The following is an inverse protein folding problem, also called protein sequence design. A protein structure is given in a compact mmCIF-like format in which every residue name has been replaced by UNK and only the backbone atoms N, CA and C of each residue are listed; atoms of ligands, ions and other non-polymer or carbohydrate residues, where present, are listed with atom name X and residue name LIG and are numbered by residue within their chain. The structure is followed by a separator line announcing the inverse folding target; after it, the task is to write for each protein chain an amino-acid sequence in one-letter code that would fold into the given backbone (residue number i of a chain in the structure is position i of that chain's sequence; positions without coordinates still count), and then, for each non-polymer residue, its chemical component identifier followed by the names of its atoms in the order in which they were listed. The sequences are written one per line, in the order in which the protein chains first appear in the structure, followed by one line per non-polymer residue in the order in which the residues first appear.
data_IF_017361356138
#
_entry.id   IF_017361356138
#
_cell.length_a   1.000
_cell.length_b   1.000
_cell.length_c   1.000
_cell.angle_alpha   90.00
_cell.angle_beta   90.00
_cell.angle_gamma   90.00
#
_symmetry.space_group_name_H-M   'P 1'
#
loop_
_entity.id
_entity.type
_entity.pdbx_description
1 polymer ?
#
# COMPACT_ATOMS: atom_id res chain seq x y z
N UNK A 1 87.34 12.73 -17.19
CA UNK A 1 86.31 13.58 -16.86
C UNK A 1 84.80 12.76 -16.69
N UNK A 2 84.41 12.39 -15.51
CA UNK A 2 83.29 11.04 -15.20
C UNK A 2 82.08 12.15 -15.37
N UNK A 3 81.08 11.60 -16.40
CA UNK A 3 79.88 11.87 -16.08
C UNK A 3 78.99 11.65 -15.49
N UNK A 4 78.44 11.63 -14.36
CA UNK A 4 77.64 10.81 -13.67
C UNK A 4 75.94 10.95 -13.84
N UNK A 5 75.28 9.66 -14.34
CA UNK A 5 73.78 10.45 -14.66
C UNK A 5 73.16 9.86 -13.03
N UNK A 6 72.92 10.73 -12.85
CA UNK A 6 71.62 10.54 -11.88
C UNK A 6 70.23 10.06 -12.12
N UNK A 7 69.20 9.02 -11.92
CA UNK A 7 68.16 8.62 -12.25
C UNK A 7 67.20 8.88 -11.37
N UNK A 8 66.25 9.08 -11.64
CA UNK A 8 64.99 9.72 -11.32
C UNK A 8 64.17 8.76 -10.74
N UNK A 9 63.83 8.12 -10.08
CA UNK A 9 62.75 7.20 -9.13
C UNK A 9 61.54 7.48 -9.26
N UNK A 10 60.55 7.55 -10.61
CA UNK A 10 59.02 7.92 -9.96
C UNK A 10 58.37 6.65 -9.24
N UNK A 11 57.97 7.57 -8.15
CA UNK A 11 56.71 6.85 -7.67
C UNK A 11 55.70 6.90 -8.04
N UNK A 12 54.78 6.25 -8.46
CA UNK A 12 53.40 6.42 -9.09
C UNK A 12 52.58 5.70 -8.16
N UNK A 13 51.91 6.55 -7.04
CA UNK A 13 51.70 6.05 -5.96
C UNK A 13 49.75 5.66 -6.39
N UNK A 14 49.52 4.48 -6.83
CA UNK A 14 48.23 4.11 -7.46
C UNK A 14 47.17 4.23 -6.06
N UNK A 15 46.48 5.87 -5.92
CA UNK A 15 45.47 5.52 -5.29
C UNK A 15 44.47 4.40 -5.16
N UNK A 16 44.62 3.39 -4.25
CA UNK A 16 43.22 2.56 -4.35
C UNK A 16 42.19 3.28 -3.87
N UNK A 17 40.98 4.01 -4.89
CA UNK A 17 39.83 3.95 -4.09
C UNK A 17 38.97 2.83 -3.41
N UNK A 18 39.01 2.82 -2.30
CA UNK A 18 38.22 2.14 -1.78
C UNK A 18 36.49 2.77 -1.91
N UNK A 19 35.76 1.94 -3.33
CA UNK A 19 34.29 2.42 -2.94
C UNK A 19 33.62 1.81 -2.28
N UNK A 20 33.23 2.52 -1.09
CA UNK A 20 32.52 1.34 0.04
C UNK A 20 30.68 1.26 -0.76
N UNK A 21 30.46 -0.19 -0.90
CA UNK A 21 29.63 -0.30 -1.51
C UNK A 21 28.51 -0.05 -0.12
N UNK A 22 27.62 1.22 -1.18
CA UNK A 22 26.17 1.51 0.23
C UNK A 22 25.14 0.38 0.39
N UNK A 23 25.37 -0.09 1.16
CA UNK A 23 24.80 -1.06 1.43
C UNK A 23 23.27 -1.07 1.14
N UNK A 24 22.59 -2.06 0.33
CA UNK A 24 21.10 -1.99 -0.15
C UNK A 24 20.49 -1.52 1.17
N UNK A 25 19.35 -1.00 1.14
CA UNK A 25 18.51 -0.77 2.16
C UNK A 25 17.74 -2.49 3.00
N UNK A 26 17.89 -2.91 4.08
CA UNK A 26 17.43 -3.88 4.22
C UNK A 26 16.35 -4.04 4.13
N UNK A 27 15.65 -5.47 3.29
CA UNK A 27 14.76 -5.89 3.03
C UNK A 27 14.00 -6.61 3.94
N UNK A 28 12.90 -5.90 4.81
CA UNK A 28 12.32 -6.35 6.03
C UNK A 28 10.85 -7.52 5.57
N UNK A 29 10.79 -8.40 5.73
CA UNK A 29 9.75 -9.32 5.71
C UNK A 29 9.08 -9.88 7.02
N UNK A 30 7.51 -10.01 7.11
CA UNK A 30 6.88 -10.33 8.39
C UNK A 30 5.90 -11.35 7.35
N UNK A 31 5.86 -12.48 8.31
CA UNK A 31 5.34 -13.75 7.76
C UNK A 31 3.99 -13.86 9.26
N UNK A 32 3.28 -14.70 9.18
CA UNK A 32 2.78 -15.50 10.08
C UNK A 32 0.82 -14.46 9.39
N UNK A 33 1.01 -13.61 8.61
CA UNK A 33 -0.19 -12.92 8.36
C UNK A 33 -1.09 -13.78 8.12
N UNK A 34 -2.62 -13.01 8.01
CA UNK A 34 -3.73 -13.71 7.61
C UNK A 34 -4.70 -13.02 6.96
N UNK A 35 -4.20 -13.29 5.67
CA UNK A 35 -4.62 -12.30 4.58
C UNK A 35 -4.73 -10.70 4.72
N UNK A 36 -3.35 -10.48 4.50
CA UNK A 36 -2.88 -8.70 4.92
C UNK A 36 -3.39 -8.23 4.02
N UNK A 37 -4.00 -6.79 4.21
CA UNK A 37 -4.82 -5.93 3.07
C UNK A 37 -4.07 -5.25 3.37
N UNK A 38 -3.92 -3.96 3.74
CA UNK A 38 -3.19 -2.39 4.08
C UNK A 38 -1.88 -2.38 4.86
N UNK A 39 -1.41 -1.99 4.62
CA UNK A 39 0.31 -1.57 5.55
C UNK A 39 0.68 -0.01 5.49
N UNK A 40 0.59 0.58 6.50
CA UNK A 40 0.91 1.77 6.54
C UNK A 40 1.63 2.34 7.60
N UNK A 41 2.74 3.05 7.73
CA UNK A 41 3.39 3.65 9.20
C UNK A 41 2.91 4.99 9.43
N UNK A 42 3.24 4.85 10.54
CA UNK A 42 3.21 6.10 11.57
C UNK A 42 3.86 7.82 10.89
N UNK A 43 3.08 8.84 10.75
CA UNK A 43 3.99 10.12 10.28
C UNK A 43 5.51 10.13 10.92
N UNK A 44 5.93 9.56 12.43
CA UNK A 44 6.90 9.61 12.41
C UNK A 44 8.13 8.60 12.17
N UNK A 45 7.22 7.49 11.60
CA UNK A 45 8.22 6.22 10.75
C UNK A 45 8.84 5.42 12.32
N UNK A 46 8.22 5.43 13.53
CA UNK A 46 8.60 4.70 14.37
C UNK A 46 7.18 3.81 14.76
N UNK A 47 6.09 3.73 14.16
CA UNK A 47 5.21 2.26 14.40
C UNK A 47 4.38 1.81 12.70
N UNK A 48 4.70 0.76 12.65
CA UNK A 48 3.98 0.27 11.26
C UNK A 48 2.90 -0.57 11.79
N UNK A 49 1.96 -0.33 10.95
CA UNK A 49 0.34 -1.38 11.18
C UNK A 49 -0.36 -2.10 9.64
N UNK A 50 -0.46 -3.35 10.24
CA UNK A 50 -0.98 -4.11 8.98
C UNK A 50 -2.33 -4.69 9.40
N UNK A 51 -3.20 -4.31 8.91
CA UNK A 51 -4.54 -5.30 8.50
C UNK A 51 -4.48 -6.48 8.05
N UNK A 52 -5.27 -7.03 8.97
CA UNK A 52 -5.37 -8.35 8.67
C UNK A 52 -6.84 -8.78 8.28
N UNK A 53 -7.28 -9.54 7.08
CA UNK A 53 -8.68 -9.70 7.11
C UNK A 53 -9.42 -11.19 8.03
N UNK A 54 -8.33 -12.26 7.90
CA UNK A 54 -8.34 -13.34 8.43
C UNK A 54 -10.00 -14.04 8.51
N UNK A 55 -9.97 -14.20 7.17
CA UNK A 55 -11.05 -15.12 6.63
C UNK A 55 -11.87 -14.14 5.22
N UNK A 56 -13.03 -14.48 5.43
CA UNK A 56 -13.97 -14.02 4.45
C UNK A 56 -13.95 -12.20 4.14
N UNK A 57 -13.59 -11.78 3.07
CA UNK A 57 -13.65 -9.88 2.91
C UNK A 57 -14.49 -9.62 3.19
N UNK A 58 -16.12 -10.38 2.98
CA UNK A 58 -17.53 -9.33 3.43
C UNK A 58 -18.39 -10.01 4.92
N UNK A 59 -17.31 -10.76 5.42
CA UNK A 59 -18.17 -11.89 6.54
C UNK A 59 -18.19 -11.14 7.79
N UNK A 60 -19.16 -10.79 8.68
CA UNK A 60 -18.79 -10.05 9.94
C UNK A 60 -19.24 -11.00 10.89
N UNK A 61 -17.66 -11.72 10.93
CA UNK A 61 -17.41 -13.03 11.98
C UNK A 61 -16.33 -12.08 13.02
N UNK A 62 -15.99 -11.28 13.24
CA UNK A 62 -15.53 -10.58 14.25
C UNK A 62 -13.78 -11.39 14.71
N UNK A 63 -12.84 -12.01 13.21
CA UNK A 63 -12.06 -12.15 13.53
C UNK A 63 -10.63 -11.54 13.26
N UNK A 64 -11.15 -10.82 12.55
CA UNK A 64 -10.16 -9.58 11.72
C UNK A 64 -8.62 -9.43 12.78
N UNK A 65 -7.94 -9.14 13.01
CA UNK A 65 -6.75 -7.94 13.58
C UNK A 65 -5.90 -7.51 12.32
N UNK A 66 -5.10 -6.58 14.17
CA UNK A 66 -3.98 -5.61 13.34
C UNK A 66 -2.95 -6.01 13.94
N UNK A 67 -2.12 -6.19 12.83
CA UNK A 67 -0.39 -6.25 13.53
C UNK A 67 0.05 -5.05 13.72
N UNK A 68 0.91 -4.72 14.68
CA UNK A 68 1.65 -3.81 14.68
C UNK A 68 3.54 -3.99 15.01
N UNK A 69 4.69 -3.36 14.05
CA UNK A 69 5.87 -3.35 14.13
C UNK A 69 5.94 -2.16 14.34
N UNK A 70 7.63 -2.13 15.00
CA UNK A 70 7.86 -1.05 15.64
C UNK A 70 9.12 -0.54 14.73
N UNK A 71 9.94 0.91 14.52
CA UNK A 71 10.37 1.34 13.70
C UNK A 71 11.59 0.56 12.97
N UNK A 72 11.92 -0.90 13.29
CA UNK A 72 12.90 -1.53 12.72
C UNK A 72 12.13 -2.30 11.92
N UNK A 73 10.86 -2.25 12.06
CA UNK A 73 10.02 -3.76 11.40
C UNK A 73 9.91 -4.63 12.24
N UNK A 74 10.48 -4.71 13.12
CA UNK A 74 10.15 -5.71 14.37
C UNK A 74 9.09 -5.91 14.09
N UNK A 75 8.49 -7.38 14.64
CA UNK A 75 7.02 -7.08 15.36
C UNK A 75 7.09 -7.07 16.71
N UNK A 76 5.96 -6.16 17.22
CA UNK A 76 5.88 -6.10 18.35
C UNK A 76 4.11 -6.57 19.09
N UNK A 77 3.36 -6.97 18.27
CA UNK A 77 2.53 -7.69 18.41
C UNK A 77 1.59 -8.42 16.89
N UNK A 78 1.76 -9.86 17.09
CA UNK A 78 0.79 -10.08 15.83
C UNK A 78 -0.35 -9.33 15.82
N UNK A 79 -1.24 -10.19 16.87
CA UNK A 79 -2.78 -9.66 17.00
C UNK A 79 -2.92 -8.00 18.25
N UNK A 80 -2.28 -7.19 17.47
CA UNK A 80 -2.21 -5.71 18.38
C UNK A 80 -3.67 -5.28 18.85
N UNK A 81 -4.48 -5.28 17.79
CA UNK A 81 -6.18 -4.82 17.98
C UNK A 81 -6.78 -6.24 17.33
N UNK A 82 -7.21 -7.09 17.86
CA UNK A 82 -8.29 -8.41 17.54
C UNK A 82 -9.44 -8.41 18.13
N UNK A 83 -10.13 -8.57 16.89
CA UNK A 83 -11.71 -8.79 17.29
C UNK A 83 -12.16 -9.84 17.67
N UNK A 84 -13.06 -9.61 18.58
CA UNK A 84 -13.57 -10.52 19.91
C UNK A 84 -13.16 -10.33 21.00
N UNK A 85 -12.05 -9.57 21.37
CA UNK A 85 -11.09 -9.63 22.57
C UNK A 85 -11.37 -8.29 22.98
N UNK A 86 -11.45 -8.04 24.03
CA UNK A 86 -11.37 -7.26 25.19
C UNK A 86 -12.12 -5.60 24.33
N UNK A 87 -13.44 -5.93 24.17
CA UNK A 87 -14.60 -5.37 23.71
C UNK A 87 -14.19 -4.65 21.93
N UNK A 88 -13.44 -5.29 21.63
CA UNK A 88 -12.74 -5.26 19.95
C UNK A 88 -13.90 -5.60 19.08
N UNK A 89 -14.88 -4.44 18.23
CA UNK A 89 -15.30 -5.47 17.24
C UNK A 89 -14.22 -4.76 15.95
N UNK A 90 -14.32 -6.40 15.33
CA UNK A 90 -13.32 -5.95 13.91
C UNK A 90 -13.47 -7.23 12.95
N UNK A 91 -14.21 -7.05 11.76
CA UNK A 91 -14.58 -8.14 11.47
C UNK A 91 -13.28 -8.23 10.03
N UNK A 92 -13.24 -7.72 9.00
CA UNK A 92 -12.59 -7.98 7.79
C UNK A 92 -11.99 -6.71 7.95
N UNK A 93 -10.74 -6.00 8.23
CA UNK A 93 -9.81 -4.82 8.36
C UNK A 93 -9.50 -4.94 7.25
N UNK A 94 -9.65 -3.73 6.17
CA UNK A 94 -8.79 -3.34 5.16
C UNK A 94 -8.01 -2.29 5.57
N UNK A 95 -8.58 -0.97 4.36
CA UNK A 95 -7.80 -0.14 4.61
C UNK A 95 -7.57 1.07 5.43
N UNK A 96 -6.34 1.85 5.97
CA UNK A 96 -5.77 2.45 7.05
C UNK A 96 -5.46 3.56 7.04
N UNK A 97 -5.77 4.21 8.07
CA UNK A 97 -5.50 5.72 7.92
C UNK A 97 -4.82 5.98 9.61
N UNK A 98 -4.02 6.98 9.58
CA UNK A 98 -3.66 6.81 11.04
C UNK A 98 -3.41 8.65 11.14
N UNK A 99 -4.41 8.96 11.99
CA UNK A 99 -4.83 10.56 12.26
C UNK A 99 -4.09 10.81 13.35
N UNK A 100 -2.93 11.65 13.63
CA UNK A 100 -2.62 12.12 15.00
C UNK A 100 -1.80 10.03 15.60
N UNK A 101 -2.80 10.44 16.88
CA UNK A 101 -3.02 8.76 17.64
C UNK A 101 -3.97 7.73 17.46
N UNK A 102 -5.11 8.34 16.37
CA UNK A 102 -6.04 7.12 16.26
C UNK A 102 -5.26 6.81 14.80
N UNK A 103 -5.86 5.11 14.83
CA UNK A 103 -5.65 4.65 13.43
C UNK A 103 -7.50 4.68 13.47
N UNK A 104 -7.23 4.90 12.25
CA UNK A 104 -8.64 4.41 11.44
C UNK A 104 -8.73 3.42 10.66
N UNK A 105 -9.75 2.39 10.39
CA UNK A 105 -9.49 1.17 10.12
C UNK A 105 -11.42 1.05 9.40
N UNK A 106 -10.85 0.98 7.78
CA UNK A 106 -12.28 0.31 7.16
C UNK A 106 -12.46 -0.92 7.36
N UNK A 107 -13.74 -1.40 7.89
CA UNK A 107 -14.34 -2.45 8.22
C UNK A 107 -15.98 -2.59 7.71
N UNK A 108 -16.03 -3.49 7.05
CA UNK A 108 -16.92 -4.21 6.59
C UNK A 108 -17.98 -2.57 5.94
N UNK A 109 -18.95 -2.03 6.57
CA UNK A 109 -19.51 -0.89 6.68
C UNK A 109 -19.21 0.15 7.27
N UNK A 110 -18.47 0.23 8.17
CA UNK A 110 -17.95 0.97 9.75
C UNK A 110 -16.55 1.02 9.29
N UNK A 111 -16.68 2.84 9.72
CA UNK A 111 -14.87 3.04 10.34
C UNK A 111 -14.85 2.77 11.37
N UNK A 112 -13.73 1.94 12.25
CA UNK A 112 -13.40 1.78 13.45
C UNK A 112 -12.30 2.77 13.62
N UNK A 113 -12.16 3.15 14.69
CA UNK A 113 -11.17 4.06 15.57
C UNK A 113 -10.56 3.62 16.78
N UNK A 114 -9.41 3.51 16.69
CA UNK A 114 -8.51 2.52 17.59
C UNK A 114 -7.63 3.58 18.37
N UNK A 115 -7.09 4.15 19.18
CA UNK A 115 -5.66 4.18 19.74
C UNK A 115 -5.02 3.69 19.33
N UNK A 116 -3.98 4.03 18.57
CA UNK A 116 -2.37 3.53 17.90
C UNK A 116 -1.37 2.93 19.22
N UNK A 117 -1.18 3.36 20.25
CA UNK A 117 -0.80 3.25 21.25
C UNK A 117 -1.00 1.98 21.82
N UNK A 118 -2.31 1.62 22.03
CA UNK A 118 -2.86 1.27 23.22
C UNK A 118 -3.35 -0.25 22.72
N UNK A 119 -4.12 0.30 21.44
CA UNK A 119 -5.10 -0.72 20.58
C UNK A 119 -6.85 -0.87 21.38
N UNK A 120 -6.94 0.26 21.96
CA UNK A 120 -8.52 0.37 22.97
C UNK A 120 -9.05 0.64 21.50
N UNK A 121 -10.45 0.82 21.18
CA UNK A 121 -11.60 1.00 20.68
C UNK A 121 -11.88 2.80 21.33
N UNK A 122 -11.83 3.58 20.07
CA UNK A 122 -11.67 5.31 20.14
C UNK A 122 -13.41 5.74 19.62
N UNK A 123 -13.81 5.22 18.91
CA UNK A 123 -15.00 5.31 18.00
C UNK A 123 -15.29 4.35 16.73
N UNK A 124 -16.60 4.36 16.93
CA UNK A 124 -17.68 3.88 15.71
C UNK A 124 -18.24 4.83 14.63
N UNK A 125 -17.85 4.75 13.45
CA UNK A 125 -18.55 5.63 12.60
C UNK A 125 -18.91 4.69 11.50
N UNK A 126 -20.76 5.06 11.03
CA UNK A 126 -21.19 3.96 10.54
C UNK A 126 -21.39 4.71 8.85
N UNK A 127 -21.02 3.89 8.36
CA UNK A 127 -20.85 4.76 6.70
C UNK A 127 -21.72 4.21 5.86
N UNK A 128 -23.15 5.31 6.24
CA UNK A 128 -24.08 4.67 5.61
C UNK A 128 -24.98 5.75 4.95
N UNK A 129 -25.35 5.91 3.68
CA UNK A 129 -25.89 7.46 3.41
C UNK A 129 -27.74 7.39 3.45
N UNK A 130 -28.13 6.32 4.81
CA UNK A 130 -29.44 6.60 4.78
C UNK A 130 -30.38 4.81 4.11
N UNK A 131 -29.49 4.55 3.13
CA UNK A 131 -29.49 3.43 2.53
C UNK A 131 -29.56 2.39 2.80
N UNK A 132 -30.58 1.19 2.68
CA UNK A 132 -30.02 -0.25 3.88
C UNK A 132 -28.29 -0.12 3.81
N UNK A 133 -28.28 -0.57 5.34
CA UNK A 133 -26.50 -0.76 5.81
C UNK A 133 -26.33 -2.04 4.93
N UNK A 134 -26.78 -2.63 4.44
CA UNK A 134 -26.01 -4.24 3.71
C UNK A 134 -25.09 -4.21 2.63
N UNK A 135 -25.29 -2.83 2.06
CA UNK A 135 -24.96 -2.69 0.43
C UNK A 135 -23.53 -2.10 0.83
N UNK A 136 -23.08 -1.28 1.61
CA UNK A 136 -22.15 -0.41 1.67
C UNK A 136 -20.75 -1.49 1.72
N UNK A 137 -19.36 -1.43 0.61
CA UNK A 137 -18.29 -2.82 1.20
C UNK A 137 -17.05 -1.31 1.50
N UNK A 138 -16.84 -0.74 2.32
CA UNK A 138 -15.77 0.04 2.36
C UNK A 138 -14.61 -1.00 2.14
N UNK A 139 -13.30 -0.36 1.67
CA UNK A 139 -11.98 -0.54 0.93
C UNK A 139 -10.69 -0.29 1.40
N UNK A 140 -10.93 1.03 1.46
CA UNK A 140 -9.92 1.55 2.07
C UNK A 140 -9.89 3.34 2.48
N UNK A 141 -9.51 3.71 3.05
CA UNK A 141 -9.76 5.16 3.52
C UNK A 141 -8.13 6.01 4.05
N UNK A 142 -7.97 7.06 2.94
CA UNK A 142 -7.78 8.01 2.37
C UNK A 142 -7.54 9.61 3.98
N UNK A 143 -6.64 9.99 4.62
CA UNK A 143 -6.77 11.74 5.25
C UNK A 143 -5.88 12.49 4.20
N UNK A 144 -6.62 13.67 4.85
CA UNK A 144 -6.19 14.76 3.39
C UNK A 144 -5.49 15.84 4.43
N UNK A 145 -4.69 15.13 5.19
CA UNK A 145 -4.02 15.92 6.58
C UNK A 145 -4.41 17.02 7.29
N UNK A 146 -5.74 17.44 7.08
CA UNK A 146 -6.49 18.45 7.75
C UNK A 146 -7.88 17.80 9.10
N UNK A 147 -8.44 17.12 8.45
CA UNK A 147 -9.92 17.00 9.04
C UNK A 147 -10.81 16.28 8.57
N UNK A 148 -10.34 15.69 7.08
CA UNK A 148 -11.48 14.72 6.49
C UNK A 148 -10.99 13.51 6.13
N UNK A 149 -11.32 12.57 6.34
CA UNK A 149 -11.02 10.93 5.54
C UNK A 149 -11.90 11.10 4.55
N UNK A 150 -11.40 10.32 3.69
CA UNK A 150 -12.04 9.55 2.06
C UNK A 150 -12.07 8.06 2.34
N UNK A 151 -13.69 7.48 2.01
CA UNK A 151 -13.36 5.91 2.40
C UNK A 151 -13.79 5.32 0.62
N UNK A 152 -13.25 4.53 0.00
CA UNK A 152 -13.75 4.14 -0.93
C UNK A 152 -14.95 2.97 -0.40
N UNK A 153 -15.85 3.15 -1.39
CA UNK A 153 -17.01 1.68 -1.58
C UNK A 153 -16.85 1.02 -3.18
N UNK A 154 -16.05 0.08 -2.99
CA UNK A 154 -15.77 -0.47 -4.57
C UNK A 154 -17.42 -0.84 -5.48
N UNK A 155 -17.51 -1.76 -4.55
CA UNK A 155 -19.07 -2.50 -4.71
C UNK A 155 -19.74 -1.38 -5.32
N UNK A 156 -20.59 -0.06 -4.59
CA UNK A 156 -21.17 0.60 -4.90
C UNK A 156 -20.44 2.08 -6.20
N UNK A 157 -19.60 1.73 -6.43
CA UNK A 157 -18.97 2.79 -7.30
C UNK A 157 -19.01 4.25 -6.18
N UNK A 158 -18.37 4.51 -5.32
CA UNK A 158 -18.63 5.74 -4.13
C UNK A 158 -17.29 5.82 -3.62
N UNK A 159 -17.32 6.88 -3.06
CA UNK A 159 -16.37 7.48 -1.88
C UNK A 159 -17.57 8.76 -1.15
N UNK A 160 -16.76 8.16 -0.08
CA UNK A 160 -17.32 9.11 1.22
C UNK A 160 -16.56 9.75 1.98
N UNK A 161 -17.03 10.90 2.01
CA UNK A 161 -16.41 12.37 2.93
C UNK A 161 -16.89 11.73 4.70
N UNK A 162 -15.99 12.02 5.20
CA UNK A 162 -16.11 12.15 6.50
C UNK A 162 -15.51 13.23 7.54
N UNK A 163 -16.16 14.21 8.19
CA UNK A 163 -15.66 15.02 9.02
C UNK A 163 -15.08 14.23 10.58
N UNK A 164 -13.79 14.74 10.67
CA UNK A 164 -13.68 14.10 11.64
C UNK A 164 -13.85 14.60 12.99
N UNK A 165 -14.24 16.05 12.93
CA UNK A 165 -14.49 16.72 14.40
C UNK A 165 -15.85 16.56 14.47
N UNK A 166 -16.56 16.37 13.77
CA UNK A 166 -18.41 15.96 14.06
C UNK A 166 -18.59 14.80 13.37
N UNK A 167 -17.89 13.59 13.28
CA UNK A 167 -17.86 12.63 12.72
C UNK A 167 -18.67 12.28 11.52
N UNK A 168 -19.38 13.58 10.90
CA UNK A 168 -20.60 13.61 9.85
C UNK A 168 -19.92 12.94 8.04
N UNK A 169 -20.95 11.68 8.04
CA UNK A 169 -20.66 11.18 6.85
C UNK A 169 -21.45 11.60 5.62
N UNK A 170 -20.93 12.19 4.53
CA UNK A 170 -20.82 12.19 3.60
C UNK A 170 -20.91 11.60 2.00
N UNK A 171 -21.63 11.87 1.26
CA UNK A 171 -21.48 11.03 -0.24
C UNK A 171 -20.44 11.80 -1.02
N UNK A 172 -19.28 12.07 -1.03
CA UNK A 172 -18.63 12.74 -2.02
C UNK A 172 -18.97 12.62 -3.81
N UNK A 173 -19.00 11.25 -3.86
CA UNK A 173 -19.10 11.23 -5.13
C UNK A 173 -19.91 9.70 -5.42
N UNK A 174 -20.67 9.21 -6.55
CA UNK A 174 -21.27 8.21 -6.66
C UNK A 174 -21.07 8.10 -8.23
N UNK A 175 -20.48 7.28 -8.94
CA UNK A 175 -20.54 7.42 -10.20
C UNK A 175 -19.82 6.24 -11.06
N UNK A 176 -20.35 5.31 -11.90
CA UNK A 176 -20.08 4.69 -12.22
C UNK A 176 -18.58 4.05 -13.53
N UNK A 177 -17.68 5.62 -13.51
CA UNK A 177 -16.77 5.81 -13.73
C UNK A 177 -15.53 5.41 -12.82
N UNK A 178 -15.48 5.66 -11.78
CA UNK A 178 -14.81 4.76 -10.88
C UNK A 178 -14.53 3.16 -11.06
N UNK A 179 -15.43 2.09 -11.38
CA UNK A 179 -15.62 1.33 -12.15
C UNK A 179 -14.09 0.77 -10.93
N UNK A 180 -15.05 0.63 -9.64
CA UNK A 180 -14.45 -0.38 -8.15
C UNK A 180 -13.50 0.72 -7.98
N UNK A 181 -13.85 1.79 -6.99
CA UNK A 181 -12.72 2.21 -6.24
C UNK A 181 -12.06 1.62 -5.24
N UNK A 182 -11.12 1.07 -5.33
CA UNK A 182 -10.23 0.50 -4.17
C UNK A 182 -9.06 1.19 -3.41
N UNK A 183 -7.71 1.68 -3.77
CA UNK A 183 -7.32 2.47 -3.08
C UNK A 183 -7.43 3.95 -3.42
N UNK A 184 -7.07 4.41 -2.40
CA UNK A 184 -7.19 5.60 -1.94
C UNK A 184 -6.00 6.19 -1.70
N UNK A 185 -5.55 7.69 -2.24
CA UNK A 185 -4.34 8.85 -1.57
C UNK A 185 -5.11 10.35 -1.61
N UNK A 186 -4.81 11.14 -0.87
CA UNK A 186 -4.79 12.29 -1.44
C UNK A 186 -3.17 13.06 -1.95
N UNK A 187 -3.53 13.72 -2.98
CA UNK A 187 -2.60 14.19 -3.49
C UNK A 187 -1.75 15.14 -2.36
N UNK A 188 -0.11 15.19 -2.47
CA UNK A 188 0.67 15.99 -1.19
C UNK A 188 0.63 17.15 -1.61
N UNK A 189 0.66 17.77 -3.04
CA UNK A 189 0.32 18.90 -3.34
C UNK A 189 -0.65 19.53 -3.75
N UNK A 190 -1.48 19.04 -4.60
CA UNK A 190 -2.89 19.40 -4.95
C UNK A 190 -4.35 19.24 -3.78
N UNK A 191 -4.02 18.25 -2.40
CA UNK A 191 -4.98 17.61 -2.05
C UNK A 191 -6.01 17.29 -2.26
N UNK A 192 -6.49 16.69 -3.94
CA UNK A 192 -7.22 16.13 -4.63
C UNK A 192 -6.95 14.66 -4.51
N UNK A 193 -8.21 14.43 -4.12
CA UNK A 193 -8.26 12.63 -4.03
C UNK A 193 -8.03 11.64 -5.29
N UNK A 194 -6.38 10.87 -5.22
CA UNK A 194 -6.57 9.88 -6.29
C UNK A 194 -7.12 8.82 -5.96
N UNK A 195 -8.08 7.70 -6.51
CA UNK A 195 -8.53 6.71 -6.49
C UNK A 195 -8.38 5.94 -7.65
N UNK A 196 -7.77 4.34 -7.21
CA UNK A 196 -7.45 3.56 -8.14
C UNK A 196 -8.43 2.95 -8.41
N UNK A 197 -8.68 2.01 -9.62
CA UNK A 197 -10.14 1.34 -10.22
C UNK A 197 -9.56 -0.24 -10.03
N UNK A 198 -10.20 -1.40 -8.87
CA UNK A 198 -10.45 -2.49 -9.23
C UNK A 198 -10.70 -3.39 -11.04
N UNK A 199 -12.26 -2.88 -10.96
CA UNK A 199 -12.30 -3.38 -12.42
C UNK A 199 -11.91 -2.87 -13.80
N UNK A 200 -11.55 -2.10 -13.55
CA UNK A 200 -10.67 -1.25 -15.34
C UNK A 200 -9.52 -0.89 -15.26
N UNK A 201 -8.67 -1.35 -13.89
CA UNK A 201 -7.52 -0.40 -14.28
C UNK A 201 -6.92 1.05 -13.99
N UNK A 202 -7.76 2.37 -13.67
CA UNK A 202 -7.89 3.21 -14.06
C UNK A 202 -7.18 3.91 -12.97
N UNK A 203 -6.69 5.22 -13.05
CA UNK A 203 -6.03 6.24 -12.15
C UNK A 203 -6.82 7.14 -12.04
N UNK A 204 -7.81 7.83 -11.31
CA UNK A 204 -8.67 8.77 -11.35
C UNK A 204 -8.56 9.65 -10.18
N UNK A 205 -8.67 11.28 -10.49
CA UNK A 205 -8.34 12.34 -9.82
C UNK A 205 -9.59 12.76 -9.29
N UNK A 206 -10.07 13.24 -8.26
CA UNK A 206 -11.46 13.72 -7.93
C UNK A 206 -10.71 14.76 -6.89
N UNK A 207 -11.89 15.51 -6.96
CA UNK A 207 -11.60 17.33 -6.08
C UNK A 207 -12.54 17.27 -4.89
N UNK A 208 -12.15 18.20 -4.51
CA UNK A 208 -13.16 18.19 -2.60
C UNK A 208 -14.38 18.25 -3.21
N UNK A 209 -14.93 18.85 -4.33
CA UNK A 209 -16.26 19.18 -4.58
C UNK A 209 -16.75 17.63 -5.53
N UNK A 210 -15.88 16.76 -6.02
CA UNK A 210 -16.48 15.44 -6.20
C UNK A 210 -16.45 15.17 -7.66
N UNK A 211 -15.81 16.37 -8.27
CA UNK A 211 -15.39 15.98 -9.82
C UNK A 211 -14.52 15.26 -9.88
N UNK A 212 -14.65 14.25 -11.00
CA UNK A 212 -13.63 12.92 -11.55
C UNK A 212 -13.53 13.56 -12.61
N UNK A 213 -11.74 13.24 -12.83
CA UNK A 213 -11.23 13.33 -13.95
C UNK A 213 -10.37 12.06 -14.16
N UNK A 214 -10.13 11.14 -15.30
CA UNK A 214 -9.57 10.13 -15.77
C UNK A 214 -8.23 10.68 -15.67
N UNK A 215 -6.84 10.16 -15.09
CA UNK A 215 -5.79 10.59 -15.43
C UNK A 215 -4.99 9.61 -15.82
N UNK A 216 -5.48 8.44 -16.44
CA UNK A 216 -5.12 6.72 -17.17
C UNK A 216 -5.62 6.38 -16.89
N UNK A 217 -6.50 5.24 -18.11
CA UNK A 217 -7.29 4.51 -18.70
C UNK A 217 -6.45 3.58 -19.56
N UNK A 218 -6.46 2.41 -19.48
CA UNK A 218 -6.33 1.56 -20.47
C UNK A 218 -6.82 2.07 -21.81
N UNK A 219 -6.18 1.86 -22.79
CA UNK A 219 -6.11 1.68 -24.44
C UNK A 219 -7.40 0.69 -25.04
N UNK A 220 -7.41 0.60 -26.26
CA UNK A 220 -8.55 -0.16 -26.25
C UNK A 220 -7.59 -1.80 -26.83
N UNK A 221 -6.25 -1.23 -27.12
CA UNK A 221 -5.21 -1.87 -27.65
C UNK A 221 -4.10 -2.67 -26.79
N UNK A 222 -4.16 -2.03 -26.03
CA UNK A 222 -2.92 -2.05 -24.42
C UNK A 222 -3.56 -1.53 -22.92
N UNK A 223 -3.54 -2.89 -22.54
CA UNK A 223 -3.67 -3.12 -21.12
C UNK A 223 -2.48 -3.05 -20.04
N UNK A 224 -2.38 -1.84 -19.49
CA UNK A 224 -1.25 -1.50 -18.68
C UNK A 224 -1.44 -2.51 -17.20
N UNK A 225 -2.68 -1.85 -17.04
CA UNK A 225 -3.47 -2.19 -15.49
C UNK A 225 -4.43 -2.94 -15.42
N UNK A 226 -4.49 -4.22 -14.40
CA UNK A 226 -5.97 -5.08 -14.77
C UNK A 226 -6.39 -4.35 -13.43
N UNK A 227 -6.08 -4.74 -12.12
CA UNK A 227 -6.97 -4.75 -11.01
C UNK A 227 -6.29 -4.38 -10.03
N UNK A 228 -6.37 -2.71 -9.85
CA UNK A 228 -5.24 -1.90 -9.11
C UNK A 228 -6.12 -1.99 -7.47
N UNK A 229 -4.78 -2.18 -6.65
CA UNK A 229 -5.20 -2.23 -5.06
C UNK A 229 -4.95 -1.07 -4.45
N UNK A 230 -3.77 -0.93 -4.14
CA UNK A 230 -3.16 0.40 -3.06
C UNK A 230 -2.91 1.32 -4.18
N UNK A 231 -2.66 2.68 -3.75
CA UNK A 231 -1.97 3.62 -4.02
C UNK A 231 -1.38 5.01 -2.53
N UNK A 232 -0.19 5.09 -2.94
CA UNK A 232 0.49 5.89 -2.08
C UNK A 232 1.02 6.93 -3.01
N UNK A 233 1.72 8.00 -2.30
CA UNK A 233 2.60 9.20 -3.05
C UNK A 233 3.85 9.25 -1.44
N UNK A 234 5.56 9.09 -2.57
CA UNK A 234 6.84 9.36 -1.99
C UNK A 234 6.81 10.88 -1.41
N UNK A 235 7.93 11.53 -0.75
CA UNK A 235 8.29 13.08 -0.70
C UNK A 235 8.22 13.70 -1.32
N UNK A 236 8.61 13.07 -3.06
CA UNK A 236 8.75 14.26 -4.13
C UNK A 236 7.67 14.42 -4.88
N UNK A 237 6.36 13.71 -4.59
CA UNK A 237 5.51 13.51 -5.11
C UNK A 237 5.16 12.61 -6.10
N UNK A 238 6.12 11.46 -6.40
CA UNK A 238 6.17 10.31 -7.34
C UNK A 238 4.77 9.57 -6.86
N UNK A 239 3.81 9.16 -7.70
CA UNK A 239 3.04 8.08 -7.07
C UNK A 239 3.12 6.71 -7.58
N UNK A 240 2.93 5.91 -6.46
CA UNK A 240 3.35 4.76 -6.61
C UNK A 240 2.05 3.60 -6.49
N UNK A 241 1.54 2.35 -7.12
CA UNK A 241 0.62 1.82 -7.46
C UNK A 241 0.55 0.32 -7.45
N UNK A 242 -0.41 -0.61 -6.82
CA UNK A 242 0.22 -2.16 -6.57
C UNK A 242 -1.26 -2.63 -8.01
N UNK A 243 -1.06 -3.38 -8.91
CA UNK A 243 -1.45 -4.22 -9.63
C UNK A 243 -1.86 -5.85 -9.08
N UNK A 244 -2.78 -5.92 -8.39
CA UNK A 244 -2.93 -7.23 -7.69
C UNK A 244 -2.54 -8.40 -8.64
N UNK A 245 -3.57 -8.25 -9.47
CA UNK A 245 -3.33 -9.81 -10.75
C UNK A 245 -2.26 -10.04 -10.95
N UNK A 246 -1.77 -8.39 -11.86
CA UNK A 246 -0.33 -8.74 -12.32
C UNK A 246 0.55 -8.82 -11.78
N UNK A 247 0.79 -8.66 -10.13
CA UNK A 247 2.29 -8.85 -9.36
C UNK A 247 2.85 -7.49 -9.39
N UNK A 248 2.30 -6.38 -9.55
CA UNK A 248 3.18 -5.34 -10.31
C UNK A 248 3.18 -4.27 -8.91
N UNK A 249 4.13 -3.87 -8.86
CA UNK A 249 4.00 -2.25 -8.41
C UNK A 249 4.77 -1.44 -9.24
N UNK A 250 4.22 -0.63 -9.54
CA UNK A 250 4.31 0.69 -10.40
C UNK A 250 4.83 1.89 -9.89
N UNK A 251 5.93 2.85 -9.90
CA UNK A 251 5.94 3.94 -10.11
C UNK A 251 5.63 5.07 -11.32
N UNK A 252 5.01 6.02 -10.87
CA UNK A 252 4.43 7.01 -11.86
C UNK A 252 5.41 8.39 -11.30
N UNK A 253 6.34 8.92 -12.07
CA UNK A 253 6.96 10.21 -11.94
C UNK A 253 6.11 11.90 -12.10
N UNK A 254 6.73 12.39 -11.95
CA UNK A 254 5.76 13.56 -12.05
C UNK A 254 5.46 14.29 -13.57
N UNK A 255 6.74 13.48 -14.38
CA UNK A 255 6.53 13.94 -15.86
C UNK A 255 5.43 12.82 -16.44
N UNK A 256 4.66 11.95 -15.91
CA UNK A 256 3.86 10.94 -16.11
C UNK A 256 4.28 9.88 -16.59
N UNK A 257 5.38 9.45 -16.47
CA UNK A 257 6.30 8.14 -16.99
C UNK A 257 6.10 7.44 -15.90
N UNK A 258 5.14 5.84 -16.02
CA UNK A 258 5.49 5.16 -15.13
C UNK A 258 6.63 3.55 -15.85
N UNK A 259 7.25 3.62 -14.38
CA UNK A 259 8.01 2.75 -14.44
C UNK A 259 7.33 1.10 -13.39
N UNK A 260 7.99 0.11 -14.08
CA UNK A 260 8.01 -0.73 -12.91
C UNK A 260 9.06 -1.07 -11.87
N UNK A 261 9.06 -0.90 -10.65
CA UNK A 261 9.42 -0.93 -9.82
C UNK A 261 9.68 -2.52 -8.85
N UNK A 262 8.80 -3.03 -9.24
CA UNK A 262 8.37 -4.72 -8.61
C UNK A 262 8.10 -5.35 -9.40
N UNK A 263 8.29 -7.05 -9.72
CA UNK A 263 7.31 -7.55 -10.70
C UNK A 263 7.48 -8.87 -9.94
N UNK A 264 6.37 -9.97 -10.43
CA UNK A 264 6.28 -11.45 -10.08
C UNK A 264 5.88 -11.76 -8.23
N UNK A 265 5.41 -10.09 -7.92
CA UNK A 265 4.78 -10.41 -6.27
C UNK A 265 3.42 -11.52 -6.50
N UNK A 266 3.25 -12.00 -5.15
CA UNK A 266 2.10 -12.71 -4.89
C UNK A 266 0.93 -12.23 -4.25
N UNK A 267 -0.10 -11.05 -5.08
CA UNK A 267 -1.08 -10.57 -4.90
C UNK A 267 -0.85 -9.24 -3.90
N UNK A 268 -0.15 -7.83 -4.22
CA UNK A 268 0.09 -7.35 -3.67
C UNK A 268 -0.92 -6.32 -3.66
N UNK A 269 -1.54 -6.04 -2.20
CA UNK A 269 -2.41 -5.45 -1.33
C UNK A 269 -2.47 -3.73 -1.63
N UNK A 270 -3.18 -3.49 -0.89
CA UNK A 270 -2.97 -1.92 -0.34
C UNK A 270 -1.48 -1.38 -0.01
N UNK A 271 -0.63 -0.63 -0.43
CA UNK A 271 0.45 -0.21 -0.48
C UNK A 271 0.37 1.09 0.31
N UNK A 272 1.57 1.08 1.08
CA UNK A 272 1.76 2.20 1.92
C UNK A 272 3.37 2.68 1.65
N UNK A 273 3.44 4.10 1.51
CA UNK A 273 4.89 5.12 1.71
C UNK A 273 5.11 5.41 3.22
N UNK A 274 6.46 5.07 3.55
CA UNK A 274 6.66 5.88 5.05
C UNK A 274 7.98 6.65 4.09
N UNK A 275 7.29 8.18 4.33
CA UNK A 275 7.88 9.25 3.42
C UNK A 275 9.20 9.61 4.92
N UNK A 276 8.93 9.28 5.87
CA UNK A 276 10.11 9.56 6.94
C UNK A 276 11.61 8.62 6.41
N UNK A 277 11.30 7.19 6.40
CA UNK A 277 12.20 6.72 6.71
C UNK A 277 12.46 6.70 4.85
N UNK A 278 11.57 6.71 3.65
CA UNK A 278 11.59 6.13 2.12
C UNK A 278 11.88 5.04 2.54
N UNK A 279 10.40 4.07 2.68
CA UNK A 279 10.17 2.75 2.18
C UNK A 279 9.32 2.72 1.96
N UNK A 280 8.87 1.91 1.07
CA UNK A 280 7.73 1.41 0.18
C UNK A 280 7.15 -0.32 1.18
N UNK A 281 5.57 0.15 1.43
CA UNK A 281 5.43 -1.26 2.52
C UNK A 281 4.00 -1.86 1.40
N UNK A 282 4.14 -3.10 1.25
CA UNK A 282 3.41 -3.87 0.64
C UNK A 282 3.08 -5.21 1.28
N UNK A 283 1.96 -5.33 1.65
CA UNK A 283 1.36 -6.73 1.86
C UNK A 283 1.05 -7.43 0.32
N UNK A 284 1.18 -8.51 1.44
CA UNK A 284 0.72 -9.91 0.28
C UNK A 284 -0.36 -11.07 0.31
N UNK A 285 -1.31 -10.48 0.39
CA UNK A 285 -2.13 -11.16 0.58
C UNK A 285 -3.20 -12.47 0.31
N UNK A 286 -2.33 -13.72 -0.61
CA UNK A 286 -2.28 -14.60 -1.09
C UNK A 286 -0.85 -15.41 -0.08
N UNK A 287 0.19 -14.69 -0.17
CA UNK A 287 1.49 -15.33 0.50
C UNK A 287 1.54 -15.04 2.06
N UNK A 288 0.34 -14.44 2.80
CA UNK A 288 0.42 -14.28 4.21
C UNK A 288 1.57 -13.25 4.65
N UNK A 289 1.78 -12.11 3.91
CA UNK A 289 2.92 -11.94 4.25
C UNK A 289 3.03 -10.23 3.96
N UNK A 290 4.29 -9.27 4.27
CA UNK A 290 4.19 -8.18 4.06
C UNK A 290 5.85 -8.01 3.65
N UNK A 291 6.41 -7.14 2.73
CA UNK A 291 7.53 -6.45 2.65
C UNK A 291 7.83 -5.28 3.18
N UNK A 292 8.62 -4.42 3.54
CA UNK A 292 8.95 -2.82 3.94
C UNK A 292 10.32 -3.18 3.04
N UNK A 293 10.25 -2.38 1.70
CA UNK A 293 11.49 -1.75 0.95
C UNK A 293 12.34 -0.59 0.77
N UNK A 294 13.62 -0.41 0.65
CA UNK A 294 13.77 0.92 0.51
C UNK A 294 13.35 1.26 -0.59
N UNK A 295 12.92 2.72 -0.82
CA UNK A 295 12.78 3.55 -2.22
C UNK A 295 13.93 4.34 -2.62
N UNK A 296 14.51 3.87 -3.61
CA UNK A 296 15.17 4.56 -4.52
C UNK A 296 15.00 6.08 -4.97
N UNK A 297 16.06 6.85 -4.23
CA UNK A 297 15.88 8.40 -4.16
C UNK A 297 15.83 8.67 -5.53
N UNK A 298 15.82 9.57 -5.99
CA UNK A 298 15.68 10.14 -7.56
C UNK A 298 17.06 10.53 -7.60
N UNK A 299 17.97 9.75 -7.94
CA UNK A 299 19.44 9.89 -8.30
C UNK A 299 19.73 10.17 -10.22
N UNK A 300 20.05 11.21 -10.78
CA UNK A 300 20.24 11.47 -11.52
C UNK A 300 21.45 10.06 -12.71
N UNK A 301 21.45 9.37 -12.61
CA UNK A 301 22.53 8.19 -12.46
C UNK A 301 21.36 6.96 -13.00
N UNK A 302 21.46 6.50 -13.63
CA UNK A 302 20.70 5.16 -14.60
C UNK A 302 21.46 3.88 -13.72
N UNK A 303 21.19 3.36 -12.61
CA UNK A 303 21.75 2.20 -12.03
C UNK A 303 20.88 1.24 -12.98
N UNK A 304 21.17 0.13 -13.39
CA UNK A 304 20.40 -1.17 -13.98
C UNK A 304 20.18 -1.59 -12.51
N UNK A 305 18.59 -1.26 -12.26
CA UNK A 305 18.18 -2.02 -11.45
C UNK A 305 18.12 -3.46 -11.73
N UNK A 306 18.53 -4.37 -11.34
CA UNK A 306 18.75 -5.96 -11.10
C UNK A 306 16.98 -6.12 -11.07
N UNK A 307 16.12 -6.68 -11.82
CA UNK A 307 14.59 -7.03 -11.56
C UNK A 307 15.42 -8.58 -10.49
N UNK A 308 14.89 -7.98 -9.53
CA UNK A 308 14.47 -8.98 -8.29
C UNK A 308 13.40 -10.56 -8.82
N UNK A 309 13.30 -11.62 -8.51
CA UNK A 309 12.12 -12.56 -8.47
C UNK A 309 11.82 -13.11 -7.32
N UNK A 310 10.75 -13.65 -7.20
CA UNK A 310 9.85 -14.11 -6.08
C UNK A 310 11.21 -15.19 -5.67
N UNK A 311 12.20 -16.01 -6.66
CA UNK A 311 13.07 -16.71 -6.01
C UNK A 311 14.47 -16.13 -5.36
N UNK A 312 14.62 -14.76 -5.51
CA UNK A 312 15.49 -13.83 -4.63
C UNK A 312 14.77 -13.96 -3.31
N UNK A 313 13.70 -13.68 -3.30
CA UNK A 313 13.05 -13.79 -1.88
C UNK A 313 12.75 -14.78 -1.14
N UNK A 314 13.62 -16.34 -1.70
CA UNK A 314 13.27 -17.54 -0.89
C UNK A 314 11.70 -18.14 -0.94
N UNK A 315 11.24 -17.40 -1.58
CA UNK A 315 9.66 -17.67 -1.61
C UNK A 315 9.56 -18.76 -3.08
N UNK A 316 9.34 -19.87 -2.47
CA UNK A 316 8.87 -21.51 -3.29
C UNK A 316 7.43 -21.73 -3.37
N UNK A 317 6.84 -20.96 -4.94
CA UNK A 317 5.48 -20.36 -4.88
C UNK A 317 4.68 -22.34 -4.44
N UNK A 318 4.03 -22.45 -3.82
CA UNK A 318 3.17 -24.05 -3.83
C UNK A 318 2.75 -24.42 -4.86
N UNK A 319 2.77 -25.43 -5.21
CA UNK A 319 2.80 -26.11 -6.22
C UNK A 319 1.36 -26.53 -7.00
N UNK A 320 1.34 -26.22 -8.44
CA UNK A 320 0.24 -25.66 -8.89
C UNK A 320 -0.94 -27.03 -8.58
N UNK A 321 -2.11 -26.75 -7.93
CA UNK A 321 -3.22 -27.63 -8.09
C UNK A 321 -3.61 -28.69 -9.04
N UNK A 322 -3.41 -29.65 -8.84
CA UNK A 322 -3.75 -30.86 -10.01
C UNK A 322 -4.74 -30.52 -10.67
N UNK A 323 -5.40 -30.45 -12.09
CA UNK A 323 -6.39 -30.50 -12.68
C UNK A 323 -6.92 -31.31 -11.81
N UNK A 324 -8.70 -30.58 -12.09
CA UNK A 324 -9.69 -31.08 -11.27
C UNK A 324 -9.99 -32.56 -11.80
N UNK A 325 -9.70 -33.55 -11.45
CA UNK A 325 -10.18 -34.60 -11.97
C UNK A 325 -11.55 -35.07 -12.17
N UNK A 326 -12.55 -34.92 -13.47
CA UNK A 326 -13.55 -35.86 -13.28
C UNK A 326 -14.54 -34.62 -14.62
N UNK A 327 -14.25 -34.69 -15.88
CA UNK A 327 -15.57 -34.84 -16.54
C UNK A 327 -15.47 -35.97 -17.68
N UNK A 328 -15.34 -37.21 -17.73
CA UNK A 328 -15.71 -38.28 -18.65
C UNK A 328 -17.02 -38.04 -18.99
N UNK A 329 -17.19 -37.44 -20.60
CA UNK A 329 -19.16 -37.36 -20.42
C UNK A 329 -18.74 -39.03 -21.05
N UNK A 330 -19.78 -39.45 -20.38
CA UNK A 330 -20.70 -40.52 -20.87
C UNK A 330 -21.94 -39.98 -22.21
#
# INVERSE_FOLDING_TARGET
MHCRSVRYASWSAAALLWLAAIPAPAQITVTELQTPYSFISSQSGKDYFISNVNGEPDQADNNGFITKLDANGKLVSLKFIEGGKSDVTLHAPKGMALVEQTLYVADLDTLRAFDAASGKPVATIAVSSGSAPSSVRLTDVAFDGKSILYCSDQKANRIYRVELPSQKVTVLVTDPVLAGPAGLAVHPKSGQVIAVSWDKGKILEITPEGAVTELFSNGFFSSRFTNLRGVDFDRWGNMYVSDFTTGKVWRMTWDKRFQVIAEYLPSPGDLGIDRTNNLILVPYEYAHAAEMNGLETPSGSRSKQEKRTLADYGFIPPPPKPPAEGAVKK
#
